data_IF_424792719867
#
_entry.id   IF_424792719867
#
_cell.length_a   1.000
_cell.length_b   1.000
_cell.length_c   1.000
_cell.angle_alpha   90.00
_cell.angle_beta   90.00
_cell.angle_gamma   90.00
#
_symmetry.space_group_name_H-M   'P 1'
#
loop_
_entity.id
_entity.type
_entity.pdbx_description
1 polymer ?
#
# COMPACT_ATOMS: atom_id res chain seq x y z
N UNK A 1 -39.54 -6.52 -8.19
CA UNK A 1 -38.37 -6.14 -9.12
C UNK A 1 -39.01 -6.66 -10.38
N UNK A 2 -38.72 -6.71 -11.59
CA UNK A 2 -39.03 -6.78 -13.02
C UNK A 2 -38.60 -8.06 -13.11
N UNK A 3 -39.56 -9.21 -13.56
CA UNK A 3 -39.40 -10.68 -13.97
C UNK A 3 -38.27 -10.55 -14.87
N UNK A 4 -37.35 -11.66 -14.87
CA UNK A 4 -36.42 -11.96 -15.73
C UNK A 4 -36.39 -12.83 -17.04
N UNK A 5 -36.52 -12.45 -17.78
CA UNK A 5 -37.11 -13.52 -19.20
C UNK A 5 -35.62 -14.13 -19.48
N UNK A 6 -35.39 -15.40 -19.65
CA UNK A 6 -34.84 -16.04 -20.23
C UNK A 6 -35.30 -16.54 -21.58
N UNK A 7 -36.04 -16.52 -21.92
CA UNK A 7 -37.10 -17.47 -23.68
C UNK A 7 -36.83 -16.63 -24.55
N UNK A 8 -36.54 -17.42 -25.77
CA UNK A 8 -36.29 -16.91 -26.87
C UNK A 8 -37.58 -15.34 -27.53
N UNK A 9 -38.78 -16.40 -27.29
CA UNK A 9 -39.84 -15.50 -27.70
C UNK A 9 -40.99 -15.26 -26.37
N UNK A 10 -40.15 -14.83 -25.11
CA UNK A 10 -41.04 -14.72 -23.98
C UNK A 10 -42.41 -15.13 -23.53
N UNK A 11 -41.75 -17.10 -23.99
CA UNK A 11 -42.73 -17.95 -23.87
C UNK A 11 -42.96 -17.95 -22.31
N UNK A 12 -41.71 -17.83 -21.28
CA UNK A 12 -41.91 -17.84 -19.80
C UNK A 12 -42.47 -16.71 -19.27
N UNK A 13 -42.67 -15.73 -19.91
CA UNK A 13 -43.44 -14.03 -19.47
C UNK A 13 -44.59 -14.78 -19.26
N UNK A 14 -45.57 -15.50 -20.62
CA UNK A 14 -46.60 -15.88 -20.85
C UNK A 14 -47.16 -16.97 -20.17
N UNK A 15 -46.26 -17.62 -19.77
CA UNK A 15 -46.28 -19.06 -18.84
C UNK A 15 -46.62 -18.17 -17.36
N UNK A 16 -45.67 -17.33 -16.95
CA UNK A 16 -45.44 -16.48 -15.55
C UNK A 16 -46.97 -15.55 -15.55
N UNK A 17 -47.29 -14.98 -16.72
CA UNK A 17 -48.89 -14.30 -16.20
C UNK A 17 -49.96 -15.05 -15.93
N UNK A 18 -49.75 -16.54 -16.40
CA UNK A 18 -51.05 -17.57 -15.56
C UNK A 18 -50.67 -18.15 -14.37
N UNK A 19 -49.28 -18.45 -14.45
CA UNK A 19 -48.91 -19.33 -13.24
C UNK A 19 -48.07 -18.80 -12.26
N UNK A 20 -47.58 -17.75 -12.26
CA UNK A 20 -47.01 -17.04 -11.22
C UNK A 20 -47.63 -17.18 -9.65
N UNK A 21 -48.71 -17.19 -9.18
CA UNK A 21 -49.45 -17.36 -8.20
C UNK A 21 -49.01 -18.48 -7.55
N UNK A 22 -48.29 -19.46 -8.43
CA UNK A 22 -48.03 -21.01 -8.00
C UNK A 22 -46.70 -21.06 -7.19
N UNK A 23 -47.06 -21.40 -6.16
CA UNK A 23 -45.65 -21.17 -5.07
C UNK A 23 -45.28 -23.20 -5.52
N UNK A 24 -43.77 -22.97 -5.79
CA UNK A 24 -42.88 -24.20 -6.02
C UNK A 24 -43.54 -25.38 -7.09
N UNK A 25 -43.91 -24.67 -8.08
CA UNK A 25 -44.47 -25.69 -9.49
C UNK A 25 -43.74 -26.52 -9.57
N UNK A 26 -44.12 -27.50 -10.89
CA UNK A 26 -43.31 -28.11 -11.34
C UNK A 26 -43.91 -28.45 -12.84
N UNK A 27 -42.62 -28.39 -13.66
CA UNK A 27 -42.77 -28.78 -15.35
C UNK A 27 -42.11 -29.99 -15.91
N UNK A 28 -42.51 -30.21 -16.66
CA UNK A 28 -41.80 -30.95 -17.76
C UNK A 28 -41.52 -30.08 -19.13
N UNK A 29 -40.15 -30.09 -19.34
CA UNK A 29 -39.32 -29.55 -20.31
C UNK A 29 -38.54 -30.66 -21.68
N UNK A 30 -39.27 -30.79 -22.56
CA UNK A 30 -38.76 -32.05 -23.64
C UNK A 30 -37.84 -30.84 -24.49
N UNK A 31 -36.31 -31.44 -24.99
CA UNK A 31 -35.68 -30.71 -25.79
C UNK A 31 -35.00 -29.52 -24.92
N UNK A 32 -34.68 -29.01 -23.44
CA UNK A 32 -34.44 -28.42 -22.80
C UNK A 32 -33.53 -27.58 -22.99
N UNK A 33 -32.95 -27.76 -23.96
CA UNK A 33 -31.30 -27.43 -24.89
C UNK A 33 -30.26 -26.52 -23.40
N UNK A 34 -30.39 -25.22 -23.74
CA UNK A 34 -29.45 -24.53 -22.67
C UNK A 34 -29.81 -24.75 -21.28
N UNK A 35 -29.74 -24.82 -20.21
CA UNK A 35 -29.91 -24.53 -18.68
C UNK A 35 -30.71 -22.90 -18.39
N UNK A 36 -30.00 -22.30 -19.30
CA UNK A 36 -30.14 -20.63 -19.03
C UNK A 36 -30.66 -20.30 -20.46
N UNK A 37 -29.47 -20.30 -21.46
CA UNK A 37 -29.88 -19.35 -22.37
C UNK A 37 -30.98 -19.94 -23.41
N UNK A 38 -32.16 -18.82 -23.70
CA UNK A 38 -33.18 -19.51 -24.43
C UNK A 38 -34.27 -20.44 -23.30
N UNK A 39 -33.68 -20.63 -21.84
CA UNK A 39 -35.05 -21.21 -21.27
C UNK A 39 -35.82 -20.85 -20.33
N UNK A 40 -37.06 -21.66 -21.30
CA UNK A 40 -38.63 -21.64 -20.81
C UNK A 40 -38.12 -21.34 -19.15
N UNK A 41 -38.10 -22.62 -18.78
CA UNK A 41 -38.28 -23.28 -17.53
C UNK A 41 -36.90 -22.30 -16.32
N UNK A 42 -36.03 -21.40 -16.74
CA UNK A 42 -35.00 -20.58 -16.04
C UNK A 42 -35.63 -19.92 -15.22
N UNK A 43 -36.50 -19.30 -14.94
CA UNK A 43 -37.51 -17.81 -14.42
C UNK A 43 -37.83 -18.61 -13.28
N UNK A 44 -38.72 -19.72 -13.97
CA UNK A 44 -39.30 -20.64 -13.01
C UNK A 44 -38.91 -21.24 -11.88
N UNK A 45 -37.34 -22.00 -11.88
CA UNK A 45 -36.58 -22.63 -11.16
C UNK A 45 -36.09 -21.85 -10.33
N UNK A 46 -35.48 -20.25 -10.72
CA UNK A 46 -35.09 -19.62 -9.77
C UNK A 46 -36.02 -18.93 -8.90
N UNK A 47 -37.02 -18.90 -9.15
CA UNK A 47 -38.72 -18.34 -7.96
C UNK A 47 -38.86 -19.80 -7.49
N UNK A 48 -38.24 -20.89 -7.43
CA UNK A 48 -38.21 -21.99 -6.46
C UNK A 48 -38.77 -23.36 -7.02
N UNK A 49 -39.58 -23.48 -8.67
CA UNK A 49 -39.63 -24.34 -8.95
C UNK A 49 -38.52 -25.96 -9.04
N UNK A 50 -39.30 -26.70 -9.39
CA UNK A 50 -38.44 -28.12 -10.06
C UNK A 50 -39.08 -28.38 -11.49
N UNK A 51 -38.33 -29.54 -11.51
CA UNK A 51 -39.23 -30.82 -12.83
C UNK A 51 -38.34 -31.47 -13.78
N UNK A 52 -38.68 -31.89 -14.43
CA UNK A 52 -37.92 -32.95 -15.41
C UNK A 52 -37.67 -32.01 -16.38
N UNK A 53 -36.54 -32.32 -16.80
CA UNK A 53 -35.20 -31.38 -17.77
C UNK A 53 -34.85 -32.80 -18.71
N UNK A 54 -35.28 -33.00 -20.14
CA UNK A 54 -34.91 -33.89 -21.39
C UNK A 54 -34.15 -33.17 -22.58
N UNK A 55 -33.12 -33.85 -22.40
CA UNK A 55 -32.09 -33.27 -23.04
C UNK A 55 -30.75 -33.91 -23.12
N UNK A 56 -30.99 -35.11 -24.69
CA UNK A 56 -29.97 -35.95 -25.18
C UNK A 56 -28.36 -35.37 -25.34
N UNK A 57 -28.08 -34.33 -25.57
CA UNK A 57 -26.72 -33.81 -25.63
C UNK A 57 -26.03 -33.73 -24.86
N UNK A 58 -25.00 -34.79 -24.75
CA UNK A 58 -24.22 -34.59 -23.52
C UNK A 58 -23.42 -33.24 -22.69
N UNK A 59 -23.15 -32.11 -24.02
CA UNK A 59 -23.08 -30.73 -23.46
C UNK A 59 -23.60 -30.14 -22.35
N UNK A 60 -24.90 -30.30 -23.23
CA UNK A 60 -26.12 -29.49 -22.66
C UNK A 60 -26.81 -30.61 -21.14
N UNK A 61 -26.40 -31.70 -21.01
CA UNK A 61 -26.84 -32.88 -20.14
C UNK A 61 -25.70 -32.30 -19.29
N UNK A 62 -25.10 -32.19 -18.90
CA UNK A 62 -23.82 -31.69 -18.17
C UNK A 62 -23.54 -30.26 -17.74
N UNK A 63 -24.31 -29.51 -18.02
CA UNK A 63 -24.89 -28.13 -17.82
C UNK A 63 -26.29 -28.19 -17.01
N UNK A 64 -27.16 -28.60 -17.54
CA UNK A 64 -27.91 -29.07 -16.82
C UNK A 64 -27.84 -29.78 -14.72
N UNK A 65 -27.13 -30.67 -14.83
CA UNK A 65 -25.98 -31.17 -13.65
C UNK A 65 -25.73 -30.48 -12.93
N UNK A 66 -25.16 -29.51 -13.14
CA UNK A 66 -24.13 -28.51 -12.66
C UNK A 66 -25.29 -26.94 -12.33
N UNK A 67 -26.05 -26.80 -13.10
CA UNK A 67 -26.93 -25.40 -12.58
C UNK A 67 -28.16 -25.70 -12.52
N UNK A 68 -28.76 -27.08 -12.19
CA UNK A 68 -30.06 -27.32 -12.39
C UNK A 68 -30.65 -28.29 -11.40
N UNK A 69 -29.62 -28.85 -10.26
CA UNK A 69 -29.38 -29.58 -9.32
C UNK A 69 -30.85 -29.84 -8.77
N UNK A 70 -31.53 -29.35 -8.58
CA UNK A 70 -32.99 -29.56 -7.84
C UNK A 70 -34.13 -30.37 -9.12
N UNK A 71 -33.71 -29.98 -10.37
CA UNK A 71 -34.20 -31.32 -11.49
C UNK A 71 -33.84 -32.17 -11.57
N UNK A 72 -35.24 -33.05 -12.73
CA UNK A 72 -34.44 -34.55 -12.50
C UNK A 72 -33.87 -34.14 -14.25
N UNK A 73 -32.74 -34.39 -14.16
CA UNK A 73 -32.57 -33.77 -15.48
C UNK A 73 -31.49 -35.60 -16.10
N UNK A 74 -32.36 -35.32 -17.14
CA UNK A 74 -32.26 -36.71 -18.03
C UNK A 74 -31.70 -36.70 -19.31
N UNK A 75 -30.67 -37.64 -19.59
CA UNK A 75 -29.95 -37.88 -21.07
C UNK A 75 -30.14 -38.06 -21.88
N UNK A 76 -31.66 -38.16 -22.19
CA UNK A 76 -32.26 -38.86 -23.29
C UNK A 76 -33.27 -38.15 -24.38
N UNK A 77 -33.35 -38.90 -25.50
CA UNK A 77 -34.54 -38.03 -26.04
C UNK A 77 -36.12 -38.77 -25.65
N UNK A 78 -37.42 -38.22 -25.79
CA UNK A 78 -38.52 -38.66 -25.58
C UNK A 78 -39.57 -39.11 -27.36
N UNK A 79 -39.74 -39.88 -26.91
CA UNK A 79 -40.64 -40.64 -28.53
C UNK A 79 -41.50 -41.22 -28.16
N UNK A 80 -42.30 -42.10 -29.09
CA UNK A 80 -43.34 -42.83 -29.09
C UNK A 80 -43.44 -44.26 -28.34
N UNK A 81 -41.70 -44.53 -28.21
CA UNK A 81 -41.92 -46.42 -27.45
C UNK A 81 -40.45 -45.84 -27.04
N UNK A 82 -40.23 -46.56 -25.96
CA UNK A 82 -38.51 -46.76 -25.58
C UNK A 82 -37.75 -47.15 -26.35
N UNK A 83 -36.39 -47.33 -26.80
CA UNK A 83 -35.31 -47.80 -27.37
C UNK A 83 -33.95 -46.51 -27.69
N UNK A 84 -33.71 -46.80 -28.98
CA UNK A 84 -32.64 -46.22 -29.24
C UNK A 84 -32.84 -44.96 -30.66
N UNK A 85 -32.64 -43.96 -30.69
CA UNK A 85 -32.72 -43.32 -32.42
C UNK A 85 -31.15 -42.67 -31.99
N UNK A 86 -31.15 -42.67 -33.46
CA UNK A 86 -29.67 -41.40 -33.68
C UNK A 86 -30.56 -40.36 -34.20
N UNK A 87 -29.47 -39.24 -33.39
CA UNK A 87 -29.95 -37.94 -33.27
C UNK A 87 -28.60 -36.98 -34.41
N UNK A 88 -29.19 -36.06 -34.83
CA UNK A 88 -28.24 -35.18 -36.17
C UNK A 88 -28.10 -33.85 -34.87
N UNK A 89 -26.79 -34.03 -34.32
CA UNK A 89 -26.21 -32.68 -33.99
C UNK A 89 -25.54 -31.37 -34.80
N UNK A 90 -25.86 -30.05 -35.00
CA UNK A 90 -24.86 -29.25 -35.47
C UNK A 90 -24.04 -28.57 -34.32
N UNK A 91 -22.87 -28.62 -33.80
CA UNK A 91 -22.78 -28.27 -32.75
C UNK A 91 -22.40 -26.88 -32.55
N UNK A 92 -21.73 -26.37 -34.01
CA UNK A 92 -21.73 -24.56 -33.78
C UNK A 92 -23.30 -24.06 -33.70
N UNK A 93 -24.41 -24.62 -33.91
CA UNK A 93 -25.56 -23.97 -33.71
C UNK A 93 -26.32 -24.53 -32.85
N UNK A 94 -26.86 -23.86 -31.64
CA UNK A 94 -27.61 -24.62 -30.58
C UNK A 94 -29.10 -24.85 -31.05
N UNK A 95 -29.56 -25.63 -30.18
CA UNK A 95 -31.14 -25.58 -30.61
C UNK A 95 -31.37 -26.71 -31.96
N UNK A 96 -30.58 -26.59 -32.83
CA UNK A 96 -30.88 -27.15 -34.36
C UNK A 96 -30.71 -29.17 -33.80
N UNK A 97 -30.40 -30.02 -32.69
CA UNK A 97 -30.69 -31.09 -32.83
C UNK A 97 -31.61 -31.77 -33.11
N UNK A 98 -31.43 -32.86 -34.31
CA UNK A 98 -33.32 -33.15 -34.40
C UNK A 98 -32.80 -34.55 -35.36
N UNK A 99 -34.06 -35.55 -34.70
CA UNK A 99 -33.61 -36.74 -35.04
C UNK A 99 -34.43 -37.12 -36.62
N UNK A 100 -34.81 -36.23 -37.15
CA UNK A 100 -35.23 -36.29 -38.40
C UNK A 100 -33.74 -36.34 -39.56
N UNK A 101 -33.71 -37.03 -39.92
CA UNK A 101 -32.56 -37.00 -41.46
C UNK A 101 -32.08 -35.64 -42.50
N UNK A 102 -33.76 -35.74 -42.90
CA UNK A 102 -34.21 -34.72 -43.76
C UNK A 102 -33.58 -33.74 -43.37
N UNK A 103 -33.76 -33.16 -42.20
CA UNK A 103 -33.38 -31.17 -41.66
C UNK A 103 -31.96 -31.63 -41.41
N UNK A 104 -30.92 -33.01 -40.97
CA UNK A 104 -29.73 -32.80 -40.94
C UNK A 104 -29.28 -32.92 -42.58
N UNK A 105 -29.92 -33.33 -43.43
CA UNK A 105 -29.61 -33.33 -44.75
C UNK A 105 -29.21 -31.48 -45.63
N UNK A 106 -30.83 -31.24 -44.78
CA UNK A 106 -30.68 -29.72 -45.38
C UNK A 106 -29.51 -28.85 -44.63
N UNK A 107 -29.23 -29.28 -43.28
CA UNK A 107 -27.89 -28.45 -42.82
C UNK A 107 -26.53 -28.70 -43.33
N UNK A 108 -26.72 -30.21 -44.09
CA UNK A 108 -25.53 -30.40 -44.44
C UNK A 108 -25.01 -29.58 -45.81
N UNK A 109 -26.18 -29.59 -46.63
CA UNK A 109 -26.25 -28.43 -47.91
C UNK A 109 -26.48 -27.28 -47.52
N UNK A 110 -26.55 -26.83 -46.32
CA UNK A 110 -25.89 -24.92 -46.37
C UNK A 110 -24.83 -25.22 -45.74
N UNK A 111 -23.84 -26.27 -45.39
CA UNK A 111 -22.92 -26.12 -44.96
C UNK A 111 -22.32 -26.15 -43.78
N UNK A 112 -23.40 -26.60 -42.76
CA UNK A 112 -22.88 -26.74 -41.37
C UNK A 112 -22.13 -28.01 -41.43
N UNK A 113 -21.61 -28.42 -40.14
CA UNK A 113 -21.47 -29.82 -39.54
C UNK A 113 -22.20 -30.69 -38.95
N UNK A 114 -22.66 -31.70 -39.44
CA UNK A 114 -23.66 -32.62 -38.83
C UNK A 114 -22.79 -33.47 -38.08
N UNK A 115 -23.20 -33.67 -36.35
CA UNK A 115 -22.61 -35.02 -35.71
C UNK A 115 -23.66 -36.37 -35.49
N UNK A 116 -23.18 -37.52 -35.92
CA UNK A 116 -24.79 -38.67 -35.19
C UNK A 116 -24.55 -38.87 -34.06
N UNK A 117 -24.97 -38.80 -33.10
CA UNK A 117 -25.14 -39.50 -31.81
C UNK A 117 -26.50 -40.61 -31.71
N UNK A 118 -25.91 -41.86 -31.29
CA UNK A 118 -27.21 -43.00 -30.92
C UNK A 118 -27.11 -42.44 -29.40
N UNK A 119 -28.38 -42.24 -28.97
CA UNK A 119 -29.66 -41.24 -27.78
C UNK A 119 -30.88 -42.26 -27.21
N UNK A 120 -30.13 -42.92 -26.08
CA UNK A 120 -31.96 -43.41 -25.31
C UNK A 120 -32.53 -42.86 -25.71
N UNK A 121 -34.12 -43.67 -25.94
CA UNK A 121 -35.46 -42.89 -26.17
C UNK A 121 -36.05 -43.45 -24.77
N UNK A 122 -37.22 -42.68 -24.54
CA UNK A 122 -38.19 -43.17 -23.41
C UNK A 122 -39.84 -42.31 -24.35
N UNK A 123 -40.67 -42.84 -23.55
CA UNK A 123 -41.67 -42.47 -24.03
C UNK A 123 -42.15 -41.49 -22.57
N UNK A 124 -42.36 -40.64 -22.83
CA UNK A 124 -42.83 -39.16 -21.29
C UNK A 124 -44.04 -39.83 -20.42
N UNK A 125 -44.89 -40.71 -20.77
CA UNK A 125 -45.61 -41.89 -19.60
C UNK A 125 -44.42 -42.36 -19.01
N UNK A 126 -43.42 -42.94 -19.62
CA UNK A 126 -42.35 -43.81 -19.28
C UNK A 126 -41.10 -43.20 -18.06
N UNK A 127 -41.32 -41.84 -18.57
CA UNK A 127 -40.63 -40.87 -17.44
C UNK A 127 -41.36 -40.21 -16.05
N UNK A 128 -42.58 -39.93 -16.38
CA UNK A 128 -43.62 -39.69 -15.85
C UNK A 128 -44.34 -40.32 -14.48
N UNK A 129 -44.00 -41.57 -14.93
CA UNK A 129 -44.14 -43.11 -14.05
C UNK A 129 -43.54 -43.08 -12.68
N UNK A 130 -41.96 -43.05 -13.27
CA UNK A 130 -40.86 -42.76 -12.46
C UNK A 130 -40.94 -41.42 -11.51
N UNK A 131 -40.73 -40.23 -12.33
CA UNK A 131 -40.22 -39.20 -11.53
C UNK A 131 -41.08 -37.97 -11.07
N UNK A 132 -42.18 -38.01 -12.12
CA UNK A 132 -43.82 -37.28 -11.49
C UNK A 132 -44.14 -37.45 -9.76
N UNK A 133 -44.18 -38.53 -9.36
CA UNK A 133 -44.73 -38.88 -8.15
C UNK A 133 -45.99 -38.55 -7.42
N UNK A 134 -46.84 -38.36 -8.43
CA UNK A 134 -48.47 -37.66 -7.74
C UNK A 134 -47.77 -35.64 -7.46
N UNK A 135 -47.34 -35.81 -8.33
CA UNK A 135 -47.08 -33.78 -8.59
C UNK A 135 -47.95 -33.38 -9.63
N UNK A 136 -48.67 -32.19 -9.49
CA UNK A 136 -49.43 -31.49 -9.86
C UNK A 136 -48.24 -31.14 -10.82
N UNK A 137 -48.25 -31.71 -12.60
CA UNK A 137 -47.60 -30.59 -13.72
C UNK A 137 -48.31 -29.56 -13.86
N UNK A 138 -47.89 -28.42 -13.64
CA UNK A 138 -48.62 -27.63 -14.34
C UNK A 138 -47.97 -26.75 -15.57
N UNK A 139 -46.76 -26.96 -16.39
CA UNK A 139 -46.82 -27.20 -17.88
C UNK A 139 -45.89 -28.24 -18.20
N UNK A 140 -46.13 -28.42 -19.32
CA UNK A 140 -45.78 -29.33 -20.29
C UNK A 140 -44.61 -28.57 -21.66
N UNK A 141 -43.62 -28.10 -21.87
CA UNK A 141 -43.00 -28.01 -22.94
C UNK A 141 -42.32 -28.85 -23.92
N UNK A 142 -42.88 -29.00 -25.05
CA UNK A 142 -42.15 -30.06 -26.22
C UNK A 142 -41.53 -28.97 -27.15
N UNK A 143 -40.26 -29.29 -27.91
CA UNK A 143 -39.56 -28.54 -28.63
C UNK A 143 -38.55 -29.25 -28.90
N UNK A 144 -38.55 -30.17 -29.89
CA UNK A 144 -37.22 -31.19 -30.42
C UNK A 144 -37.41 -31.19 -31.68
N UNK A 145 -36.95 -29.82 -32.85
CA UNK A 145 -37.35 -29.38 -34.07
C UNK A 145 -37.90 -30.81 -35.07
N UNK A 146 -38.97 -30.91 -34.95
CA UNK A 146 -39.99 -31.29 -35.94
C UNK A 146 -40.54 -33.49 -35.19
N UNK A 147 -40.00 -33.01 -34.05
CA UNK A 147 -40.32 -34.32 -33.74
C UNK A 147 -41.61 -34.71 -32.70
N UNK A 148 -42.25 -33.24 -32.41
CA UNK A 148 -43.52 -33.61 -31.35
C UNK A 148 -44.26 -34.09 -31.64
N UNK A 149 -45.06 -34.60 -32.70
CA UNK A 149 -45.54 -36.00 -32.76
C UNK A 149 -45.21 -37.05 -32.31
N UNK A 150 -44.00 -37.33 -32.33
CA UNK A 150 -43.91 -38.58 -31.79
C UNK A 150 -43.39 -38.67 -30.25
N UNK A 151 -43.14 -37.76 -29.87
CA UNK A 151 -43.25 -37.57 -28.15
C UNK A 151 -44.48 -37.37 -27.74
N UNK A 152 -45.71 -36.67 -28.69
CA UNK A 152 -47.19 -36.39 -28.01
C UNK A 152 -47.38 -37.91 -28.26
N UNK A 153 -47.15 -38.52 -28.87
CA UNK A 153 -48.05 -40.36 -28.86
C UNK A 153 -47.52 -41.43 -27.92
N UNK A 154 -45.94 -40.66 -27.25
CA UNK A 154 -45.41 -41.72 -26.18
C UNK A 154 -45.71 -40.74 -24.43
N UNK A 155 -46.73 -39.80 -24.36
CA UNK A 155 -48.12 -39.42 -23.65
C UNK A 155 -49.22 -39.74 -23.44
N UNK A 156 -48.97 -40.31 -22.42
CA UNK A 156 -50.79 -40.62 -21.61
C UNK A 156 -50.92 -39.52 -20.97
N UNK A 157 -52.28 -38.59 -21.76
CA UNK A 157 -52.58 -37.44 -20.86
C UNK A 157 -54.07 -37.87 -20.19
N UNK A 158 -54.52 -38.91 -19.80
CA UNK A 158 -55.65 -39.70 -19.47
C UNK A 158 -54.91 -39.89 -17.79
N UNK A 159 -53.62 -39.62 -17.94
CA UNK A 159 -52.79 -40.35 -16.34
C UNK A 159 -52.34 -38.76 -15.82
N UNK A 160 -51.31 -38.38 -16.49
CA UNK A 160 -50.31 -37.17 -16.77
C UNK A 160 -50.75 -36.22 -16.67
N UNK A 161 -51.43 -35.15 -16.71
CA UNK A 161 -52.29 -33.99 -16.63
C UNK A 161 -51.54 -32.78 -16.64
N UNK A 162 -50.81 -32.52 -17.62
CA UNK A 162 -50.23 -31.11 -18.03
C UNK A 162 -51.48 -29.66 -17.66
N UNK A 163 -51.31 -29.13 -16.86
CA UNK A 163 -52.48 -27.92 -16.86
C UNK A 163 -51.98 -26.90 -18.34
N UNK A 164 -50.83 -26.53 -18.82
CA UNK A 164 -51.15 -25.71 -19.99
C UNK A 164 -49.66 -27.10 -20.81
N UNK A 165 -49.66 -26.72 -21.93
CA UNK A 165 -49.39 -27.29 -22.98
C UNK A 165 -48.45 -26.24 -24.21
N UNK A 166 -47.17 -26.58 -24.19
CA UNK A 166 -46.73 -25.50 -25.08
C UNK A 166 -46.43 -26.12 -25.80
N UNK A 167 -46.39 -25.87 -27.51
CA UNK A 167 -45.20 -26.81 -28.23
C UNK A 167 -45.12 -26.42 -29.48
N UNK A 168 -44.03 -26.62 -30.14
CA UNK A 168 -43.33 -25.94 -31.04
C UNK A 168 -44.65 -26.19 -32.22
N UNK A 169 -44.44 -25.87 -33.06
CA UNK A 169 -45.72 -25.70 -34.13
C UNK A 169 -44.96 -25.75 -35.27
N UNK A 170 -43.93 -24.73 -35.53
CA UNK A 170 -43.23 -24.56 -36.94
C UNK A 170 -41.97 -25.58 -37.56
N UNK A 171 -42.18 -25.65 -39.07
CA UNK A 171 -41.02 -26.64 -39.38
C UNK A 171 -39.52 -25.54 -39.09
N UNK A 172 -38.45 -26.68 -39.00
CA UNK A 172 -37.53 -26.07 -38.14
C UNK A 172 -36.78 -25.35 -39.17
N UNK A 173 -36.08 -24.21 -38.70
CA UNK A 173 -36.23 -22.61 -39.46
C UNK A 173 -37.16 -22.04 -40.44
N UNK A 174 -38.35 -22.29 -39.79
CA UNK A 174 -39.49 -21.90 -40.78
C UNK A 174 -40.41 -20.99 -40.39
N UNK A 175 -41.28 -20.41 -40.93
CA UNK A 175 -42.48 -19.96 -40.38
C UNK A 175 -44.01 -20.67 -40.99
N UNK A 176 -43.30 -21.26 -41.40
CA UNK A 176 -44.32 -22.38 -42.03
C UNK A 176 -45.07 -23.84 -40.37
N UNK A 177 -46.25 -23.39 -40.25
CA UNK A 177 -46.36 -24.05 -39.49
C UNK A 177 -47.11 -25.75 -39.63
N UNK A 178 -46.43 -26.62 -38.62
CA UNK A 178 -46.26 -28.06 -39.03
C UNK A 178 -47.39 -28.92 -37.93
N UNK A 179 -48.51 -28.14 -37.11
CA UNK A 179 -49.11 -28.66 -35.96
C UNK A 179 -50.48 -29.46 -36.39
N UNK A 180 -50.89 -28.78 -37.98
CA UNK A 180 -52.03 -30.04 -38.30
C UNK A 180 -51.80 -31.63 -38.57
N UNK A 181 -50.15 -31.56 -38.17
CA UNK A 181 -49.66 -33.30 -38.37
C UNK A 181 -50.08 -33.96 -36.85
N UNK A 182 -50.43 -33.17 -35.83
CA UNK A 182 -50.24 -33.79 -34.07
C UNK A 182 -51.29 -33.11 -33.39
N UNK A 183 -52.09 -31.92 -33.86
CA UNK A 183 -52.69 -30.89 -32.82
C UNK A 183 -53.83 -32.15 -32.43
N UNK A 184 -54.00 -32.94 -33.24
CA UNK A 184 -55.75 -33.96 -32.88
C UNK A 184 -55.34 -35.08 -31.95
N UNK A 185 -54.05 -34.97 -31.36
CA UNK A 185 -53.60 -35.94 -30.39
C UNK A 185 -53.56 -34.85 -29.35
N UNK A 186 -53.50 -33.79 -28.87
CA UNK A 186 -53.81 -32.58 -28.07
C UNK A 186 -55.11 -32.63 -27.74
N UNK A 187 -56.14 -32.25 -28.77
CA UNK A 187 -57.24 -31.54 -28.41
C UNK A 187 -58.55 -32.57 -28.10
N UNK A 188 -58.12 -34.09 -28.91
CA UNK A 188 -58.71 -34.91 -28.54
C UNK A 188 -58.75 -35.42 -26.96
N UNK A 189 -57.88 -34.85 -26.21
CA UNK A 189 -57.61 -35.04 -24.83
C UNK A 189 -58.28 -34.24 -23.82
N UNK A 190 -59.35 -33.06 -24.28
CA UNK A 190 -59.78 -32.37 -23.40
C UNK A 190 -58.41 -31.10 -23.29
N UNK A 191 -57.78 -31.03 -24.39
CA UNK A 191 -56.91 -29.69 -24.17
C UNK A 191 -57.18 -28.50 -25.46
N UNK A 192 -57.71 -27.39 -25.23
CA UNK A 192 -57.89 -26.15 -25.48
C UNK A 192 -56.91 -25.55 -26.32
N UNK A 193 -56.70 -25.42 -27.32
CA UNK A 193 -56.32 -24.19 -28.21
C UNK A 193 -56.71 -22.67 -27.66
N UNK A 194 -55.39 -22.30 -27.15
CA UNK A 194 -55.43 -20.73 -26.41
C UNK A 194 -54.78 -19.84 -27.21
N UNK A 195 -53.80 -19.97 -27.18
CA UNK A 195 -52.50 -19.20 -28.35
C UNK A 195 -51.92 -19.76 -29.18
N UNK A 196 -51.12 -19.05 -30.03
CA UNK A 196 -49.68 -19.08 -30.74
C UNK A 196 -48.99 -17.87 -30.77
N UNK A 197 -47.96 -17.85 -30.82
CA UNK A 197 -46.75 -17.10 -30.08
C UNK A 197 -46.24 -16.56 -31.25
N UNK A 198 -46.30 -17.48 -32.50
CA UNK A 198 -45.23 -17.51 -33.82
C UNK A 198 -44.51 -18.31 -33.94
N UNK A 199 -44.18 -19.24 -33.15
CA UNK A 199 -43.33 -20.72 -32.76
C UNK A 199 -44.09 -21.83 -32.38
N UNK A 200 -44.52 -21.66 -30.84
CA UNK A 200 -45.18 -22.10 -30.15
C UNK A 200 -46.79 -21.91 -30.16
N UNK A 201 -47.78 -23.53 -30.44
CA UNK A 201 -49.01 -23.43 -29.61
C UNK A 201 -49.35 -23.78 -28.20
N UNK A 202 -50.18 -23.11 -27.51
CA UNK A 202 -50.15 -23.04 -26.23
C UNK A 202 -51.82 -23.81 -26.13
N UNK A 203 -51.69 -24.63 -25.34
CA UNK A 203 -53.13 -25.41 -25.21
C UNK A 203 -53.74 -25.78 -23.30
N UNK A 204 -54.34 -25.55 -23.30
CA UNK A 204 -55.25 -25.43 -21.35
C UNK A 204 -55.69 -26.05 -21.37
N UNK A 205 -55.73 -27.28 -20.12
CA UNK A 205 -56.30 -28.17 -20.12
C UNK A 205 -58.07 -27.87 -19.63
N UNK A 206 -59.11 -28.44 -19.87
CA UNK A 206 -60.43 -28.17 -20.05
C UNK A 206 -60.84 -27.78 -18.49
N UNK A 207 -60.09 -29.02 -17.50
CA UNK A 207 -60.19 -28.58 -15.97
C UNK A 207 -59.69 -27.28 -15.08
N UNK A 208 -58.79 -26.86 -16.07
CA UNK A 208 -58.08 -25.72 -15.99
C UNK A 208 -58.46 -24.50 -16.84
N UNK A 209 -60.01 -24.51 -17.56
CA UNK A 209 -60.44 -23.48 -18.38
C UNK A 209 -60.22 -21.71 -17.85
N UNK A 210 -60.11 -21.76 -16.96
CA UNK A 210 -59.60 -20.26 -16.00
C UNK A 210 -58.52 -19.99 -16.83
N UNK A 211 -57.32 -20.03 -16.58
CA UNK A 211 -56.09 -19.98 -16.95
C UNK A 211 -56.31 -19.38 -18.69
N UNK A 212 -56.95 -19.74 -19.67
CA UNK A 212 -56.93 -19.25 -21.03
C UNK A 212 -57.09 -17.77 -21.34
N UNK A 213 -58.00 -16.83 -20.08
CA UNK A 213 -57.76 -15.75 -19.91
C UNK A 213 -56.60 -15.12 -20.14
N UNK A 214 -55.59 -15.59 -19.83
CA UNK A 214 -53.83 -14.99 -20.18
C UNK A 214 -53.55 -14.86 -21.20
N UNK A 215 -54.15 -15.96 -22.09
CA UNK A 215 -53.25 -16.29 -23.14
C UNK A 215 -53.63 -15.54 -24.59
N UNK A 216 -54.72 -14.94 -24.42
CA UNK A 216 -55.32 -13.84 -25.72
C UNK A 216 -54.61 -12.90 -25.98
N UNK A 217 -53.33 -12.41 -25.37
CA UNK A 217 -53.08 -11.11 -25.43
C UNK A 217 -51.36 -11.53 -25.62
N UNK A 218 -50.58 -11.12 -26.04
CA UNK A 218 -48.31 -11.55 -26.44
C UNK A 218 -48.47 -10.72 -25.32
N UNK A 219 -46.95 -11.20 -24.46
CA UNK A 219 -46.07 -10.57 -23.57
C UNK A 219 -46.31 -8.61 -23.95
N UNK A 220 -46.06 -7.57 -22.86
CA UNK A 220 -46.57 -6.53 -23.35
C UNK A 220 -45.97 -5.43 -22.10
N UNK A 221 -46.16 -4.41 -22.17
CA UNK A 221 -45.73 -3.17 -21.00
C UNK A 221 -46.39 -3.35 -19.82
N UNK A 222 -46.87 -4.35 -19.60
CA UNK A 222 -47.75 -4.77 -18.02
C UNK A 222 -47.33 -5.74 -17.40
N UNK A 223 -46.75 -6.70 -17.96
CA UNK A 223 -46.03 -8.31 -17.94
C UNK A 223 -44.64 -8.05 -16.51
N UNK A 224 -44.36 -6.13 -16.88
CA UNK A 224 -43.04 -6.15 -15.73
C UNK A 224 -41.71 -6.80 -16.00
N UNK A 225 -41.24 -7.08 -17.57
CA UNK A 225 -40.40 -8.00 -17.46
C UNK A 225 -39.21 -7.31 -18.08
N UNK A 226 -37.98 -7.81 -18.14
CA UNK A 226 -37.26 -7.69 -18.86
C UNK A 226 -36.38 -8.97 -19.47
N UNK A 227 -35.36 -8.78 -20.82
CA UNK A 227 -34.60 -9.77 -21.31
C UNK A 227 -33.20 -10.05 -20.30
N UNK A 228 -32.94 -11.40 -19.97
CA UNK A 228 -31.97 -12.16 -19.58
C UNK A 228 -30.30 -10.98 -19.95
N UNK A 229 -30.52 -10.78 -21.20
CA UNK A 229 -29.08 -10.15 -21.28
C UNK A 229 -29.91 -8.74 -21.38
N UNK A 230 -30.45 -8.12 -21.24
CA UNK A 230 -30.92 -6.80 -20.66
C UNK A 230 -30.28 -6.50 -19.73
N UNK A 231 -30.75 -7.19 -18.37
CA UNK A 231 -30.49 -7.66 -16.86
C UNK A 231 -28.78 -7.49 -16.75
N UNK A 232 -28.65 -8.66 -17.72
CA UNK A 232 -26.81 -9.00 -17.94
C UNK A 232 -26.09 -8.25 -18.36
N UNK A 233 -26.23 -6.81 -19.28
CA UNK A 233 -25.65 -6.00 -19.90
C UNK A 233 -25.86 -4.59 -19.11
N UNK A 234 -27.06 -4.21 -18.30
CA UNK A 234 -27.44 -3.66 -16.88
C UNK A 234 -26.22 -3.93 -15.74
N UNK A 235 -26.09 -4.76 -15.18
CA UNK A 235 -24.98 -5.33 -14.35
C UNK A 235 -23.70 -5.19 -14.98
N UNK A 236 -23.55 -5.28 -16.42
CA UNK A 236 -21.82 -5.16 -16.69
C UNK A 236 -21.87 -3.83 -16.34
N UNK A 237 -22.38 -2.93 -16.91
CA UNK A 237 -22.51 -1.71 -17.08
C UNK A 237 -22.24 -1.05 -15.40
N UNK A 238 -23.17 -1.36 -14.74
CA UNK A 238 -22.74 -0.84 -13.44
C UNK A 238 -21.78 -0.93 -12.52
N UNK A 239 -21.74 -2.42 -12.84
CA UNK A 239 -19.85 -2.78 -12.51
C UNK A 239 -18.34 -2.11 -13.35
N UNK A 240 -18.74 -1.82 -14.46
CA UNK A 240 -17.97 -0.91 -15.09
C UNK A 240 -17.70 0.73 -14.89
N UNK A 241 -19.19 1.05 -14.52
CA UNK A 241 -18.93 2.16 -14.10
C UNK A 241 -18.70 2.52 -12.50
N UNK A 242 -18.84 1.38 -11.78
CA UNK A 242 -18.10 1.41 -10.22
C UNK A 242 -16.38 1.44 -10.66
N UNK A 243 -16.02 0.70 -11.10
CA UNK A 243 -14.43 0.56 -11.70
C UNK A 243 -14.23 1.28 -12.04
N UNK A 244 -14.62 2.08 -13.18
CA UNK A 244 -14.30 3.28 -13.59
C UNK A 244 -14.14 4.63 -12.54
N UNK A 245 -15.11 4.58 -11.51
CA UNK A 245 -14.93 5.83 -10.52
C UNK A 245 -13.82 5.90 -9.64
N UNK A 246 -13.86 4.04 -9.41
CA UNK A 246 -12.67 3.67 -8.49
C UNK A 246 -11.25 3.85 -9.33
N UNK A 247 -11.07 3.64 -10.50
CA UNK A 247 -9.89 4.18 -11.19
C UNK A 247 -9.57 5.54 -11.09
N UNK A 248 -10.81 6.35 -11.56
CA UNK A 248 -10.31 7.61 -11.60
C UNK A 248 -10.00 8.49 -10.15
N UNK A 249 -10.48 7.51 -9.55
CA UNK A 249 -10.40 8.44 -7.43
C UNK A 249 -8.84 7.83 -7.41
N UNK A 250 -8.37 6.55 -8.21
CA UNK A 250 -6.64 6.09 -7.62
C UNK A 250 -6.46 7.19 -8.41
N UNK A 251 -6.12 7.05 -9.39
CA UNK A 251 -5.65 8.19 -10.23
C UNK A 251 -4.97 9.40 -9.88
N UNK A 252 -6.45 10.24 -9.38
CA UNK A 252 -6.22 11.45 -8.53
C UNK A 252 -5.42 11.17 -7.27
N UNK A 253 -5.79 10.18 -6.65
CA UNK A 253 -4.74 10.07 -5.18
C UNK A 253 -3.21 10.50 -5.59
N UNK A 254 -3.15 9.27 -7.12
CA UNK A 254 -1.71 8.98 -7.47
C UNK A 254 -1.02 10.59 -7.87
N UNK A 255 -1.91 11.03 -8.63
CA UNK A 255 -1.60 12.84 -9.43
C UNK A 255 -1.14 13.41 -8.33
N UNK A 256 -1.89 13.53 -6.80
CA UNK A 256 -1.60 14.41 -5.76
C UNK A 256 -0.59 14.01 -5.28
N UNK A 257 -0.08 12.40 -4.71
CA UNK A 257 0.82 11.99 -4.11
C UNK A 257 2.18 12.46 -5.04
N UNK A 258 2.24 11.97 -6.33
CA UNK A 258 3.31 12.40 -7.15
C UNK A 258 3.82 13.97 -6.74
N UNK A 259 2.66 14.36 -6.85
CA UNK A 259 2.55 16.18 -7.05
C UNK A 259 3.41 16.53 -5.28
N UNK A 260 2.86 16.21 -4.42
CA UNK A 260 3.72 16.14 -3.08
C UNK A 260 4.99 15.57 -2.84
N UNK A 261 5.50 14.61 -3.48
CA UNK A 261 6.81 14.01 -3.85
C UNK A 261 7.78 14.93 -4.42
N UNK A 262 7.07 15.91 -5.46
CA UNK A 262 7.78 16.35 -6.08
C UNK A 262 7.97 17.89 -5.69
N UNK A 263 6.82 18.12 -4.94
CA UNK A 263 7.68 19.00 -4.23
C UNK A 263 8.93 19.25 -3.21
N UNK A 264 8.15 18.09 -2.23
CA UNK A 264 9.37 17.72 -1.50
C UNK A 264 11.10 17.32 -1.93
N UNK A 265 10.64 16.74 -3.00
CA UNK A 265 12.32 16.70 -3.73
C UNK A 265 12.76 18.47 -4.06
N UNK A 266 11.81 19.12 -4.90
CA UNK A 266 11.94 20.52 -5.04
C UNK A 266 12.78 21.14 -3.22
N UNK A 267 11.77 20.84 -2.80
CA UNK A 267 11.97 21.79 -1.19
C UNK A 267 13.68 20.91 -0.72
N UNK A 268 13.96 19.57 -0.96
CA UNK A 268 15.06 18.84 -0.54
C UNK A 268 16.65 19.67 -1.78
N UNK A 269 16.26 19.50 -2.39
CA UNK A 269 16.91 19.80 -3.78
C UNK A 269 17.09 21.55 -3.32
N UNK A 270 16.10 22.34 -3.29
CA UNK A 270 16.82 23.90 -2.73
C UNK A 270 17.58 24.08 -1.36
N UNK A 271 17.39 23.05 -0.49
CA UNK A 271 18.01 22.66 0.95
C UNK A 271 19.69 22.77 0.69
N UNK A 272 19.59 21.08 0.02
CA UNK A 272 20.70 20.60 -0.40
C UNK A 272 21.99 21.96 -1.34
N UNK A 273 21.04 22.77 -2.16
CA UNK A 273 22.10 23.68 -3.16
C UNK A 273 22.18 24.91 -2.23
N UNK A 274 21.49 25.21 -0.87
CA UNK A 274 22.07 26.65 -0.24
C UNK A 274 23.09 25.89 0.38
N UNK A 275 23.22 24.49 1.17
CA UNK A 275 24.18 23.71 1.88
C UNK A 275 25.44 24.15 1.25
N UNK A 276 25.64 23.68 0.08
CA UNK A 276 26.51 23.41 -0.67
C UNK A 276 27.34 25.35 -0.94
N UNK A 277 26.20 25.91 -1.61
CA UNK A 277 26.87 27.56 -1.71
C UNK A 277 27.23 27.67 -0.13
N UNK A 278 26.73 27.43 0.60
CA UNK A 278 27.60 27.93 2.57
C UNK A 278 28.95 26.96 2.08
N UNK A 279 29.30 25.85 2.05
CA UNK A 279 30.45 25.17 1.98
C UNK A 279 31.26 25.61 1.25
N UNK A 280 31.24 25.98 -0.32
CA UNK A 280 31.74 26.96 -0.72
C UNK A 280 32.10 28.02 -0.73
N UNK A 281 31.39 28.59 0.42
CA UNK A 281 32.07 29.87 1.13
C UNK A 281 32.71 29.87 2.03
N UNK A 282 32.31 28.86 2.97
CA UNK A 282 33.52 28.23 4.05
C UNK A 282 34.48 28.07 3.43
N UNK A 283 34.79 27.41 2.29
CA UNK A 283 36.26 26.88 1.77
C UNK A 283 36.97 27.90 1.15
N UNK A 284 36.17 28.98 0.12
CA UNK A 284 36.72 30.41 0.31
C UNK A 284 37.56 31.06 1.42
N UNK A 285 36.52 31.12 2.58
CA UNK A 285 37.41 31.78 3.74
C UNK A 285 38.03 31.15 4.19
N UNK A 286 38.18 29.72 4.60
CA UNK A 286 39.74 28.85 5.04
C UNK A 286 40.32 29.10 3.88
N UNK A 287 40.17 28.88 2.46
CA UNK A 287 41.46 29.09 1.44
C UNK A 287 42.45 30.54 2.00
N UNK A 288 41.65 31.80 2.35
CA UNK A 288 41.97 33.16 2.43
C UNK A 288 42.80 32.99 3.86
N UNK A 289 42.22 32.06 5.16
CA UNK A 289 42.73 31.95 5.97
C UNK A 289 44.11 31.28 5.97
N UNK A 290 43.79 30.30 5.45
CA UNK A 290 45.57 29.67 4.59
C UNK A 290 46.31 30.51 4.45
N UNK A 291 46.01 31.23 3.51
CA UNK A 291 46.78 31.89 2.78
C UNK A 291 47.25 32.90 4.17
N UNK A 292 46.39 33.91 4.86
CA UNK A 292 47.23 34.57 5.60
C UNK A 292 47.95 33.89 6.67
N UNK A 293 47.78 32.53 7.00
CA UNK A 293 48.74 31.93 7.86
C UNK A 293 50.06 31.80 7.20
N UNK A 294 50.13 31.21 6.11
CA UNK A 294 51.42 31.33 5.54
C UNK A 294 52.02 32.49 4.71
N UNK A 295 51.35 33.82 5.00
CA UNK A 295 52.06 34.98 5.36
C UNK A 295 52.64 35.60 6.61
N UNK A 296 52.10 35.08 7.86
CA UNK A 296 52.17 35.53 8.92
C UNK A 296 53.60 34.25 9.25
N UNK A 297 53.37 33.04 8.73
CA UNK A 297 54.41 31.98 8.90
C UNK A 297 55.88 32.79 8.92
N UNK A 298 55.52 33.15 6.94
CA UNK A 298 56.53 33.53 6.52
C UNK A 298 57.43 35.09 7.07
N UNK A 299 56.52 35.38 7.76
CA UNK A 299 57.32 37.18 8.17
C UNK A 299 57.31 36.56 9.56
N UNK A 300 57.23 35.57 10.56
CA UNK A 300 58.03 35.12 11.63
C UNK A 300 59.22 34.63 11.58
N UNK A 301 59.14 33.67 10.37
CA UNK A 301 60.58 33.11 9.66
C UNK A 301 61.30 33.54 9.32
N UNK A 302 61.07 35.36 8.65
CA UNK A 302 62.09 35.99 8.03
C UNK A 302 62.60 37.09 9.58
N UNK A 303 61.53 37.29 10.63
CA UNK A 303 62.05 37.74 11.96
C UNK A 303 62.73 37.13 12.48
N UNK A 304 62.38 35.75 12.86
CA UNK A 304 63.45 34.71 13.25
C UNK A 304 64.98 34.73 12.85
N UNK A 305 65.25 35.00 11.43
CA UNK A 305 65.88 35.27 10.83
C UNK A 305 66.96 36.26 11.14
N UNK A 306 66.55 37.52 10.93
CA UNK A 306 67.05 38.56 10.97
C UNK A 306 67.69 38.39 12.88
N UNK A 307 66.65 37.79 14.11
CA UNK A 307 66.95 37.57 14.99
C UNK A 307 68.36 37.33 14.82
N UNK A 308 68.52 35.70 14.35
CA UNK A 308 69.59 34.96 14.53
C UNK A 308 70.85 35.46 14.02
N UNK A 309 70.52 36.41 12.83
CA UNK A 309 71.97 37.31 12.37
C UNK A 309 72.02 37.99 13.04
N UNK A 310 71.14 38.71 13.80
CA UNK A 310 71.39 40.01 15.14
C UNK A 310 72.31 39.54 16.26
N UNK A 311 71.41 38.00 17.05
CA UNK A 311 72.26 37.45 17.83
C UNK A 311 74.22 37.16 17.33
N UNK A 312 73.97 36.86 15.99
CA UNK A 312 75.46 36.47 16.13
C UNK A 312 76.39 37.46 15.42
N UNK A 313 75.78 38.86 14.99
CA UNK A 313 76.76 40.40 14.96
C UNK A 313 76.88 40.32 16.49
N UNK A 314 76.36 40.46 17.72
CA UNK A 314 76.44 40.60 18.91
C UNK A 314 76.94 39.79 19.51
N UNK A 315 77.28 38.69 19.67
CA UNK A 315 77.93 37.37 19.63
C UNK A 315 79.31 38.14 19.13
N UNK A 316 79.71 38.15 17.89
CA UNK A 316 80.86 38.83 17.38
C UNK A 316 81.63 40.09 18.17
N UNK A 317 80.22 41.03 18.08
CA UNK A 317 81.05 42.74 18.77
C UNK A 317 81.01 42.25 19.96
N UNK A 318 80.53 41.33 20.97
CA UNK A 318 81.03 40.99 22.01
C UNK A 318 82.38 40.40 22.30
N UNK A 319 82.64 39.43 21.07
CA UNK A 319 83.71 38.77 21.27
C UNK A 319 84.86 39.50 20.82
N UNK A 320 85.10 40.45 19.85
CA UNK A 320 85.71 41.39 19.32
C UNK A 320 85.92 42.39 20.83
N UNK A 321 84.78 42.78 21.50
CA UNK A 321 84.49 43.87 22.50
C UNK A 321 85.79 42.69 23.52
N UNK A 322 85.51 41.50 24.05
CA UNK A 322 85.98 40.58 24.97
C UNK A 322 87.43 40.81 24.57
N UNK A 323 88.31 40.71 23.35
CA UNK A 323 89.57 40.48 22.51
C UNK A 323 90.18 41.75 22.72
N UNK A 324 89.39 42.82 23.07
CA UNK A 324 90.06 44.56 22.74
C UNK A 324 91.11 44.40 23.60
N UNK A 325 92.09 45.36 23.63
CA UNK A 325 93.46 46.03 24.71
C UNK A 325 92.91 46.58 25.79
N UNK A 326 91.66 47.18 26.10
CA UNK A 326 91.38 47.94 26.59
C UNK A 326 89.82 47.17 28.05
N UNK A 327 89.47 46.09 27.26
CA UNK A 327 88.72 45.29 27.75
C UNK A 327 89.26 44.72 29.23
N UNK A 328 90.61 43.76 28.48
CA UNK A 328 91.56 42.94 28.91
C UNK A 328 92.45 43.73 30.15
N UNK A 329 92.39 44.97 30.32
CA UNK A 329 93.07 45.99 31.11
C UNK A 329 92.00 46.48 32.31
N UNK A 330 90.88 46.66 31.93
CA UNK A 330 90.28 46.88 33.39
C UNK A 330 88.95 45.62 33.60
N UNK A 331 89.66 44.68 33.63
CA UNK A 331 88.94 43.46 33.95
C UNK A 331 88.97 43.02 35.25
N UNK A 332 90.18 43.04 36.41
CA UNK A 332 89.92 43.40 37.59
C UNK A 332 89.25 44.10 38.44
N UNK A 333 88.96 45.16 37.59
CA UNK A 333 88.05 46.42 38.63
C UNK A 333 86.43 46.29 38.29
N UNK A 334 86.36 45.09 37.11
CA UNK A 334 84.88 45.24 36.92
C UNK A 334 84.59 43.29 37.72
N UNK A 335 85.36 42.42 37.84
CA UNK A 335 85.43 41.73 39.19
C UNK A 335 84.60 42.49 40.34
N UNK A 336 85.55 43.29 40.76
CA UNK A 336 85.37 44.13 42.08
C UNK A 336 83.93 44.55 41.53
N UNK A 337 83.16 45.02 40.62
CA UNK A 337 82.16 45.55 40.33
C UNK A 337 80.94 44.84 40.62
N UNK A 338 81.42 43.25 39.81
CA UNK A 338 80.60 42.38 40.19
C UNK A 338 80.35 41.74 41.16
N UNK A 339 81.10 41.44 42.36
CA UNK A 339 81.18 41.79 43.59
C UNK A 339 80.13 42.95 44.30
N UNK A 340 80.53 43.77 44.17
CA UNK A 340 79.75 45.14 44.78
C UNK A 340 78.14 45.00 44.05
N UNK A 341 78.39 44.51 43.08
CA UNK A 341 76.06 44.53 42.50
C UNK A 341 76.19 43.06 43.37
N UNK A 342 76.55 42.34 43.78
CA UNK A 342 76.44 41.20 44.61
C UNK A 342 75.77 41.80 45.45
N UNK A 343 76.40 42.41 46.56
CA UNK A 343 76.09 43.12 47.49
C UNK A 343 75.01 44.32 47.70
N UNK A 344 74.36 44.17 46.31
CA UNK A 344 73.09 44.97 46.22
C UNK A 344 71.85 44.48 46.00
N UNK A 345 71.84 43.17 46.05
CA UNK A 345 70.46 42.38 46.07
C UNK A 345 69.73 42.21 47.44
N UNK A 346 68.67 42.62 47.60
CA UNK A 346 67.83 42.76 48.69
C UNK A 346 67.36 41.37 48.97
N UNK A 347 68.12 40.69 50.21
CA UNK A 347 67.62 39.72 51.29
C UNK A 347 68.86 38.61 51.52
N UNK A 348 70.00 39.34 51.32
CA UNK A 348 71.32 38.95 51.45
C UNK A 348 71.64 39.48 53.38
N UNK A 349 71.05 40.71 53.13
CA UNK A 349 71.58 41.10 54.76
C UNK A 349 71.02 40.53 55.62
N UNK A 350 69.63 40.04 55.59
CA UNK A 350 68.73 39.07 56.36
C UNK A 350 69.98 38.12 56.71
N UNK A 351 70.20 37.16 56.27
CA UNK A 351 71.08 36.26 56.45
C UNK A 351 72.75 36.22 56.98
N UNK A 352 73.06 37.48 56.78
CA UNK A 352 74.28 37.86 57.19
C UNK A 352 73.73 38.05 58.85
N UNK A 353 73.01 38.96 58.48
CA UNK A 353 72.66 39.77 60.01
C UNK A 353 72.11 38.76 60.90
N UNK A 354 71.67 37.13 60.63
CA UNK A 354 71.61 36.10 61.42
C UNK A 354 72.43 35.46 62.04
N UNK A 355 73.86 34.83 61.14
CA UNK A 355 74.67 34.31 61.22
C UNK A 355 75.80 35.13 62.45
N UNK A 356 75.50 36.45 62.27
CA UNK A 356 76.77 37.05 62.84
C UNK A 356 75.93 37.43 64.37
N UNK A 357 74.69 37.32 64.63
CA UNK A 357 73.71 37.33 65.92
C UNK A 357 74.17 35.93 67.13
N UNK A 358 74.23 34.80 65.91
CA UNK A 358 73.97 33.20 66.99
C UNK A 358 75.47 33.04 67.39
N UNK A 359 76.77 34.12 66.85
CA UNK A 359 77.94 33.40 67.21
C UNK A 359 78.97 34.73 68.72
N UNK A 360 78.30 33.88 69.48
CA UNK A 360 78.73 34.20 70.92
C UNK A 360 79.70 35.05 71.10
N UNK A 361 81.29 34.68 69.99
CA UNK A 361 82.57 35.64 70.65
C UNK A 361 82.28 37.11 69.70
N UNK A 362 81.57 37.03 68.69
CA UNK A 362 81.35 38.44 68.24
C UNK A 362 80.67 39.28 68.90
N UNK A 363 79.10 39.05 69.64
CA UNK A 363 78.43 39.26 70.53
C UNK A 363 79.67 40.21 71.56
N UNK A 364 80.51 39.67 72.22
CA UNK A 364 81.43 39.95 73.05
C UNK A 364 82.51 41.13 72.39
N UNK A 365 82.54 41.48 71.34
CA UNK A 365 83.59 42.15 70.67
C UNK A 365 82.52 43.04 70.27
N UNK A 366 81.34 43.52 69.68
CA UNK A 366 80.13 44.29 69.24
C UNK A 366 79.99 44.65 70.18
N UNK A 367 79.28 44.54 71.63
CA UNK A 367 78.91 44.83 72.99
C UNK A 367 79.89 46.23 73.08
N UNK A 368 81.23 46.60 73.29
CA UNK A 368 81.76 47.60 73.79
C UNK A 368 81.74 48.83 72.57
N UNK A 369 81.78 48.31 71.47
CA UNK A 369 81.69 49.78 70.59
C UNK A 369 80.30 49.69 70.49
N UNK A 370 78.79 49.35 70.42
CA UNK A 370 77.97 49.57 70.64
C UNK A 370 77.90 50.75 72.09
N UNK A 371 78.17 50.88 73.05
CA UNK A 371 78.45 51.54 74.42
C UNK A 371 79.18 52.68 73.98
N UNK A 372 80.37 52.95 73.32
CA UNK A 372 81.21 53.37 72.68
C UNK A 372 80.32 54.95 71.45
N UNK A 373 79.49 54.44 71.12
CA UNK A 373 78.51 55.44 70.08
C UNK A 373 77.25 55.02 69.89
N UNK A 374 75.85 55.98 71.20
CA UNK A 374 74.91 55.62 71.29
C UNK A 374 73.61 55.92 70.32
N UNK A 375 74.23 56.99 69.19
CA UNK A 375 73.50 56.85 68.01
C UNK A 375 73.58 55.90 67.43
N UNK A 376 74.13 55.03 67.31
CA UNK A 376 74.38 53.55 66.60
C UNK A 376 73.27 52.71 67.38
N UNK A 377 73.34 52.29 68.40
CA UNK A 377 72.51 51.74 69.33
C UNK A 377 70.82 51.67 68.99
N UNK A 378 70.93 52.89 69.33
CA UNK A 378 69.43 53.39 68.80
C UNK A 378 69.08 53.11 67.34
N UNK A 379 69.87 53.28 66.20
CA UNK A 379 69.48 52.91 64.85
C UNK A 379 69.09 51.28 64.72
N UNK A 380 70.08 50.47 65.21
CA UNK A 380 70.22 48.79 65.42
C UNK A 380 68.88 48.22 66.09
N UNK A 381 68.43 49.10 67.19
CA UNK A 381 67.03 48.86 67.75
C UNK A 381 65.43 49.33 67.20
N UNK A 382 66.17 49.98 66.19
CA UNK A 382 64.32 50.42 65.70
C UNK A 382 64.45 49.25 64.56
N UNK A 383 65.49 49.01 63.64
CA UNK A 383 65.28 48.19 62.98
C UNK A 383 65.36 46.82 63.02
N UNK A 384 65.85 46.07 64.68
CA UNK A 384 65.61 45.05 64.82
C UNK A 384 63.94 44.72 65.33
N UNK A 385 63.04 45.71 65.90
CA UNK A 385 61.95 45.83 66.16
C UNK A 385 60.59 45.90 64.91
N UNK A 386 61.38 46.70 64.04
CA UNK A 386 60.38 46.52 62.50
C UNK A 386 60.47 45.53 62.60
N UNK A 387 61.35 44.03 61.96
CA UNK A 387 61.72 43.26 61.52
C UNK A 387 60.30 42.13 62.38
N UNK A 388 60.39 42.29 64.23
CA UNK A 388 59.45 41.63 64.57
C UNK A 388 58.31 41.88 64.62
N UNK A 389 57.86 42.64 64.53
CA UNK A 389 56.25 42.93 64.22
C UNK A 389 55.58 42.70 63.05
N UNK A 390 56.23 42.23 61.80
CA UNK A 390 55.43 42.17 60.74
C UNK A 390 54.38 40.39 60.43
N UNK A 391 53.07 40.22 60.88
CA UNK A 391 52.25 39.54 61.12
C UNK A 391 52.29 38.78 59.64
N UNK A 392 52.09 37.48 59.19
CA UNK A 392 52.26 36.92 57.94
C UNK A 392 50.83 36.96 57.50
N UNK A 393 50.22 37.11 56.41
CA UNK A 393 48.71 37.65 56.03
C UNK A 393 48.30 36.08 56.05
N UNK A 394 47.21 35.94 55.81
CA UNK A 394 46.04 34.58 55.87
C UNK A 394 45.45 34.29 54.59
N UNK A 395 45.67 32.95 54.46
CA UNK A 395 44.89 32.73 53.07
C UNK A 395 43.59 32.81 53.15
N UNK A 396 43.01 33.29 51.66
CA UNK A 396 41.47 33.08 51.64
C UNK A 396 40.56 32.00 51.91
N UNK A 397 39.45 31.74 52.32
CA UNK A 397 38.66 30.65 52.43
C UNK A 397 37.79 30.37 50.59
N UNK A 398 37.73 28.95 50.54
CA UNK A 398 36.61 28.70 49.62
C UNK A 398 36.95 27.75 48.21
N UNK A 399 36.94 26.76 48.55
CA UNK A 399 37.05 25.51 47.16
C UNK A 399 35.63 25.78 47.03
N UNK A 400 35.31 26.06 46.28
CA UNK A 400 33.70 25.36 45.56
C UNK A 400 34.49 24.49 44.53
N UNK A 401 32.76 23.22 44.39
CA UNK A 401 33.33 22.10 43.78
C UNK A 401 33.06 22.31 42.32
N UNK A 402 34.42 22.06 41.82
CA UNK A 402 33.94 21.76 40.36
C UNK A 402 33.59 20.83 39.85
N UNK A 403 32.59 21.22 38.35
CA UNK A 403 31.76 20.32 37.44
C UNK A 403 32.42 19.17 37.08
N UNK A 404 31.89 17.63 36.81
CA UNK A 404 32.53 16.77 36.81
C UNK A 404 32.74 16.85 35.12
N UNK A 405 32.17 17.67 33.99
CA UNK A 405 32.75 17.51 33.07
C UNK A 405 33.90 18.21 32.64
N UNK A 406 34.78 19.07 33.65
CA UNK A 406 36.15 19.74 33.47
C UNK A 406 37.10 19.24 35.03
N UNK A 407 36.89 17.51 35.35
CA UNK A 407 37.96 17.32 36.14
C UNK A 407 39.09 16.49 34.87
N UNK A 408 39.05 16.15 33.82
CA UNK A 408 40.10 15.86 33.23
C UNK A 408 41.08 17.27 32.26
N UNK A 409 40.93 18.34 33.03
CA UNK A 409 42.18 19.03 31.96
C UNK A 409 42.68 19.60 32.52
N UNK A 410 44.09 20.11 32.57
CA UNK A 410 45.42 20.34 33.01
C UNK A 410 44.68 21.44 33.78
N UNK A 411 45.71 21.83 35.00
CA UNK A 411 45.12 22.99 36.23
C UNK A 411 45.40 24.10 35.97
N UNK A 412 46.51 24.56 34.42
CA UNK A 412 46.01 26.00 34.40
C UNK A 412 45.54 26.28 33.04
N UNK A 413 44.80 25.58 32.52
CA UNK A 413 43.19 25.75 31.51
C UNK A 413 42.76 26.19 32.43
N UNK A 414 42.16 25.37 33.55
CA UNK A 414 40.89 25.50 35.11
C UNK A 414 40.90 27.06 35.50
N UNK A 415 42.21 27.04 35.54
CA UNK A 415 42.36 28.71 35.94
C UNK A 415 42.32 29.75 35.52
N UNK A 416 42.31 29.30 34.06
CA UNK A 416 42.54 30.67 33.02
C UNK A 416 40.44 30.52 32.93
N UNK A 417 40.22 29.87 32.76
CA UNK A 417 38.43 28.98 32.60
C UNK A 417 37.94 29.80 33.33
N UNK A 418 38.82 29.51 35.37
CA UNK A 418 37.59 30.12 35.97
C UNK A 418 37.78 31.78 36.36
N UNK A 419 39.26 32.57 35.88
CA UNK A 419 39.30 33.48 35.69
C UNK A 419 38.43 34.76 34.54
N UNK A 420 38.34 33.70 33.37
CA UNK A 420 37.52 34.35 32.34
C UNK A 420 35.89 34.13 32.62
N UNK A 421 35.34 33.25 33.61
CA UNK A 421 34.22 33.16 33.81
C UNK A 421 33.66 34.28 35.28
N UNK A 422 34.90 34.27 35.70
CA UNK A 422 34.80 35.60 36.64
C UNK A 422 34.74 36.87 36.13
N UNK A 423 35.46 37.06 34.82
CA UNK A 423 35.07 38.00 34.12
C UNK A 423 34.00 38.76 33.74
N UNK A 424 33.63 37.44 32.71
CA UNK A 424 32.41 37.13 32.65
C UNK A 424 30.54 37.69 33.59
N UNK A 425 31.25 37.47 34.83
CA UNK A 425 29.66 37.71 35.89
C UNK A 425 30.26 38.78 35.92
N UNK A 426 31.37 39.81 36.52
CA UNK A 426 31.49 41.33 36.58
C UNK A 426 30.92 42.04 35.33
N UNK A 427 31.31 41.37 34.48
CA UNK A 427 30.06 42.03 33.16
C UNK A 427 28.89 42.51 33.07
N UNK A 428 28.52 41.24 33.38
CA UNK A 428 26.57 41.60 33.64
C UNK A 428 26.38 41.87 34.41
N UNK A 429 26.47 42.50 35.62
CA UNK A 429 25.90 43.15 36.33
C UNK A 429 26.34 44.89 36.74
N UNK A 430 26.67 44.84 34.94
CA UNK A 430 27.14 46.76 34.88
C UNK A 430 26.05 47.34 33.78
N UNK A 431 24.97 46.16 33.42
CA UNK A 431 23.85 46.56 32.50
C UNK A 431 22.77 46.88 32.73
N UNK A 432 22.01 46.55 34.05
CA UNK A 432 21.01 47.05 34.82
C UNK A 432 20.89 48.01 35.84
N UNK A 433 21.26 49.62 35.76
CA UNK A 433 21.12 49.96 37.01
C UNK A 433 20.37 51.43 36.03
#
# INVERSE_FOLDING_TARGET
MSFISYSQNAEDVLLWRALGQVENGFYIDVGANDPEEHSVTKAFYDAGWRGISIEPLPSFHQAFLEQRPRDVNLAIAAGSANGELTLYDTPQVRGWASPDQAVAELHRSEGHQVVELSVPVRTLASVCEEYVQGQQIHFLKIDVEGFEGEVLKGMDFARWRPWVLVIEATLPNSRETNHASWEHMVTSQRYRFVWFDGLNRYYVAEEHSELARHFGIQPNVFDDYISHHLDKSWAAAKRLSTALKASEQEARDNTERAARSIEQAHQTAMLAQQALQQAEQQKRDADTQILALQDALAASQLSGHHLTVWAQDMEARLTATYASTSWKITTPLRAAGRVVRALRRPGLARRVVTRVTRNERMRRLLIPVLLRYPALGQKVSSSLAAIKQAAPEPAAPGAAAVPEELKGLPVSVRAVLGDLQRARGQAGNRAGQ
#
